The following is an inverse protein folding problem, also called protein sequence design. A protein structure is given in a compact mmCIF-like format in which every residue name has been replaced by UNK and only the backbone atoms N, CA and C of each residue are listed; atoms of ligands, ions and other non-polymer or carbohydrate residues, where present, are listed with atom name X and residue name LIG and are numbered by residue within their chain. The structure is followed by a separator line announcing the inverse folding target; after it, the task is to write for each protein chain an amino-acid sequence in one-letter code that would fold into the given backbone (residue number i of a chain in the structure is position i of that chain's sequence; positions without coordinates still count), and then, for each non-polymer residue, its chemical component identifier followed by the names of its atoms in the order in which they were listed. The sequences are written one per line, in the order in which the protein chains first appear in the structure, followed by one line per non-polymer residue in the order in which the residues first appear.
data_IF_556132559357
#
_entry.id   IF_556132559357
#
_cell.length_a   1.000
_cell.length_b   1.000
_cell.length_c   1.000
_cell.angle_alpha   90.00
_cell.angle_beta   90.00
_cell.angle_gamma   90.00
#
_symmetry.space_group_name_H-M   'P 1'
#
loop_
_entity.id
_entity.type
_entity.pdbx_description
1 polymer ?
#
# COMPACT_ATOMS: atom_id res chain seq x y z
N UNK A 1 -24.08 -27.85 -0.86
CA UNK A 1 -23.06 -26.83 -1.11
C UNK A 1 -21.78 -27.03 -0.65
N UNK A 2 -20.47 -27.68 -1.40
CA UNK A 2 -19.29 -27.43 -0.99
C UNK A 2 -18.96 -26.01 -1.01
N UNK A 3 -18.75 -25.81 0.62
CA UNK A 3 -17.78 -24.46 0.55
C UNK A 3 -16.47 -24.54 0.24
N UNK A 4 -15.56 -23.57 -0.36
CA UNK A 4 -14.16 -23.85 -0.78
C UNK A 4 -13.68 -22.83 0.50
N UNK A 5 -13.24 -23.36 0.87
CA UNK A 5 -12.25 -22.17 1.83
C UNK A 5 -11.08 -22.29 1.33
N UNK A 6 -10.46 -21.08 1.02
CA UNK A 6 -9.04 -20.42 -0.42
C UNK A 6 -8.49 -21.01 0.57
N UNK A 7 -8.01 -19.92 1.89
CA UNK A 7 -7.00 -19.98 2.62
C UNK A 7 -7.06 -20.21 4.26
N UNK A 8 -6.46 -20.31 4.99
CA UNK A 8 -6.65 -20.32 6.60
C UNK A 8 -5.59 -20.01 6.72
N UNK A 9 -5.53 -18.33 7.24
CA UNK A 9 -4.15 -17.32 7.29
C UNK A 9 -4.52 -16.87 8.99
N UNK A 10 -3.97 -16.75 9.66
CA UNK A 10 -3.38 -16.14 10.55
C UNK A 10 -2.56 -14.99 10.62
N UNK A 11 -2.85 -13.91 11.36
CA UNK A 11 -1.73 -12.80 11.61
C UNK A 11 -1.15 -12.44 13.06
N UNK A 12 -0.04 -12.70 13.83
CA UNK A 12 0.19 -12.80 15.08
C UNK A 12 1.42 -12.23 15.34
N UNK A 13 1.43 -11.21 16.67
CA UNK A 13 2.95 -10.53 16.98
C UNK A 13 3.01 -9.34 16.07
N UNK A 14 3.62 -8.53 16.48
CA UNK A 14 4.33 -7.10 15.75
C UNK A 14 5.63 -7.80 15.48
N UNK A 15 6.39 -7.48 14.39
CA UNK A 15 7.81 -7.40 14.25
C UNK A 15 8.26 -6.39 14.28
N UNK A 16 8.18 -5.46 13.85
CA UNK A 16 8.59 -3.93 13.37
C UNK A 16 7.69 -3.17 13.31
N UNK A 17 7.98 -1.95 13.49
CA UNK A 17 7.48 -0.38 13.49
C UNK A 17 8.29 0.36 12.52
N UNK A 18 8.82 0.91 11.79
CA UNK A 18 9.03 1.64 10.87
C UNK A 18 8.84 3.29 10.68
N UNK A 19 9.58 4.14 11.00
CA UNK A 19 9.03 5.24 10.26
C UNK A 19 10.06 6.23 9.59
N UNK A 20 9.74 7.00 8.66
CA UNK A 20 10.63 7.98 7.86
C UNK A 20 9.65 9.25 7.35
N UNK A 21 10.55 9.90 7.53
CA UNK A 21 10.18 11.30 6.47
C UNK A 21 9.82 11.01 5.31
N UNK A 22 8.49 11.45 4.42
CA UNK A 22 7.79 11.71 3.15
C UNK A 22 8.32 12.99 2.43
N UNK A 23 8.79 12.36 1.39
CA UNK A 23 8.69 14.20 0.18
C UNK A 23 8.69 13.42 -0.62
N UNK A 24 8.00 14.73 -1.68
CA UNK A 24 7.91 14.45 -3.53
C UNK A 24 8.85 14.35 -3.95
N UNK A 25 9.88 13.30 -4.91
CA UNK A 25 10.53 13.22 -5.65
C UNK A 25 10.20 13.84 -6.81
N UNK A 26 11.54 14.15 -7.74
CA UNK A 26 11.35 14.59 -8.47
C UNK A 26 10.47 14.40 -10.32
N UNK A 27 10.30 12.71 -9.85
CA UNK A 27 9.31 11.95 -10.41
C UNK A 27 7.80 12.10 -9.88
N UNK A 28 7.50 12.91 -8.97
CA UNK A 28 6.51 13.17 -8.39
C UNK A 28 5.93 11.90 -7.40
N UNK A 29 6.94 10.91 -7.29
CA UNK A 29 6.79 9.49 -6.24
C UNK A 29 7.10 10.08 -4.86
N UNK A 30 6.66 9.13 -3.88
CA UNK A 30 7.25 9.32 -2.74
C UNK A 30 8.20 8.82 -2.57
N UNK A 31 9.66 9.73 -1.76
CA UNK A 31 10.96 9.39 -1.72
C UNK A 31 11.06 9.27 -0.06
N UNK A 32 11.52 8.17 0.72
CA UNK A 32 11.83 8.40 2.26
C UNK A 32 13.09 8.12 2.51
N UNK A 33 13.36 9.39 3.64
CA UNK A 33 14.16 9.51 4.21
C UNK A 33 14.30 9.21 5.62
N UNK A 34 15.39 9.26 6.79
CA UNK A 34 15.35 9.11 7.74
C UNK A 34 14.54 7.53 8.35
N UNK A 35 14.60 6.54 7.93
CA UNK A 35 14.22 5.35 8.41
C UNK A 35 14.74 5.24 9.67
N UNK A 36 13.91 4.75 10.67
CA UNK A 36 14.50 4.50 12.07
C UNK A 36 13.24 3.46 12.13
N UNK A 37 14.15 2.22 13.08
CA UNK A 37 12.87 1.27 13.93
C UNK A 37 12.58 2.06 14.98
N UNK A 38 11.30 2.10 15.63
CA UNK A 38 10.73 2.33 16.84
C UNK A 38 10.89 0.76 17.55
N UNK A 39 11.25 0.56 18.53
CA UNK A 39 11.12 -0.84 19.45
C UNK A 39 10.36 -0.22 20.54
N UNK A 40 9.99 -1.55 21.35
CA UNK A 40 9.02 -1.59 22.14
C UNK A 40 7.73 -1.55 21.89
N UNK A 41 6.80 -1.76 20.68
CA UNK A 41 5.62 -2.06 20.12
C UNK A 41 4.97 -3.30 20.59
N UNK A 42 3.75 -3.13 21.66
CA UNK A 42 3.17 -3.56 21.83
C UNK A 42 2.06 -4.14 21.29
N UNK A 43 1.16 -2.91 20.83
CA UNK A 43 -0.28 -2.97 19.83
C UNK A 43 -0.29 -1.65 19.36
N UNK A 44 -0.79 -2.14 18.21
CA UNK A 44 -1.88 -1.14 17.72
C UNK A 44 -2.80 -1.32 17.32
N UNK A 45 -3.53 -0.57 17.66
CA UNK A 45 -5.22 -0.73 18.35
C UNK A 45 -6.00 -0.26 16.85
N UNK A 46 -6.88 -0.48 16.86
CA UNK A 46 -8.10 -0.46 16.14
C UNK A 46 -8.17 1.40 15.31
N UNK A 47 -7.93 1.45 14.29
CA UNK A 47 -8.07 2.86 13.56
C UNK A 47 -9.14 2.90 12.86
N UNK A 48 -10.27 3.57 13.70
CA UNK A 48 -11.29 3.91 12.94
C UNK A 48 -11.38 5.13 12.19
N UNK A 49 -12.20 5.24 11.27
CA UNK A 49 -12.96 6.39 10.83
C UNK A 49 -13.28 7.42 11.26
N UNK A 50 -13.51 8.90 11.67
CA UNK A 50 -14.03 9.72 12.66
C UNK A 50 -14.41 10.48 11.41
N UNK A 51 -14.44 10.14 10.14
CA UNK A 51 -15.13 11.44 9.47
C UNK A 51 -16.48 11.46 9.35
N UNK A 52 -17.22 12.37 9.33
CA UNK A 52 -18.50 13.01 9.20
C UNK A 52 -19.21 12.55 8.07
N UNK A 53 -20.21 12.08 7.88
CA UNK A 53 -20.86 11.94 6.77
C UNK A 53 -22.49 12.35 6.63
N UNK A 54 -22.16 13.47 6.04
CA UNK A 54 -23.64 14.74 5.94
C UNK A 54 -24.58 14.19 4.94
N UNK A 55 -25.66 14.36 5.13
CA UNK A 55 -27.10 14.17 4.41
C UNK A 55 -27.74 15.66 4.52
N UNK A 56 -27.68 15.86 3.05
CA UNK A 56 -28.63 17.18 2.53
C UNK A 56 -30.02 16.89 2.07
N UNK A 57 -31.03 17.60 2.99
CA UNK A 57 -32.13 17.47 2.46
C UNK A 57 -32.91 18.16 1.29
N UNK A 58 -33.20 17.90 0.46
CA UNK A 58 -34.08 18.51 -0.66
C UNK A 58 -35.44 17.73 -0.96
N UNK A 59 -36.42 18.70 -1.85
CA UNK A 59 -37.85 18.50 -2.16
C UNK A 59 -38.53 16.84 -1.29
N UNK A 60 -38.31 17.42 -0.39
CA UNK A 60 -39.45 16.46 0.78
C UNK A 60 -38.52 15.09 0.65
N UNK A 61 -37.10 14.94 0.13
CA UNK A 61 -36.58 13.41 0.24
C UNK A 61 -35.30 13.90 1.62
N UNK A 62 -34.99 13.47 2.47
CA UNK A 62 -34.07 13.51 3.89
C UNK A 62 -32.83 13.20 3.62
N UNK A 63 -32.62 12.40 2.29
CA UNK A 63 -31.29 12.01 2.06
C UNK A 63 -31.00 12.09 0.54
N UNK A 64 -31.36 13.05 0.11
CA UNK A 64 -31.21 13.80 -1.31
C UNK A 64 -29.81 13.73 -1.87
N UNK A 65 -29.20 14.37 -1.03
CA UNK A 65 -27.47 13.90 -1.12
C UNK A 65 -26.84 13.61 0.00
N UNK A 66 -26.05 12.79 -0.26
CA UNK A 66 -24.75 12.15 1.12
C UNK A 66 -23.71 12.20 0.34
N UNK A 67 -22.86 13.28 1.62
CA UNK A 67 -21.55 13.35 1.28
C UNK A 67 -20.74 13.00 2.35
N UNK A 68 -19.61 12.16 2.24
CA UNK A 68 -18.84 11.88 3.38
C UNK A 68 -17.70 12.96 3.29
N UNK A 69 -17.15 13.34 4.16
CA UNK A 69 -15.89 14.11 4.62
C UNK A 69 -14.22 13.38 4.06
N UNK A 70 -13.53 13.72 4.67
CA UNK A 70 -12.29 13.27 3.82
C UNK A 70 -11.83 12.35 5.47
N UNK A 71 -11.17 11.06 5.01
CA UNK A 71 -10.89 9.77 5.42
C UNK A 71 -9.81 10.52 6.73
N UNK A 72 -10.46 10.29 7.82
CA UNK A 72 -9.99 10.36 9.17
C UNK A 72 -9.66 9.29 10.15
N UNK A 73 -8.25 8.39 9.89
CA UNK A 73 -8.36 7.15 11.01
C UNK A 73 -7.50 7.64 11.88
N UNK A 74 -8.21 7.25 12.98
CA UNK A 74 -7.68 7.94 14.77
C UNK A 74 -7.76 6.24 15.41
N UNK A 75 -6.48 6.24 16.14
CA UNK A 75 -6.38 4.86 17.05
C UNK A 75 -5.04 5.12 18.28
N UNK A 76 -4.80 4.21 18.35
CA UNK A 76 -4.10 4.39 19.90
C UNK A 76 -2.60 3.33 19.23
N UNK A 77 -1.45 3.28 19.48
CA UNK A 77 -0.15 2.57 19.72
C UNK A 77 -0.02 2.89 20.85
N UNK A 78 0.20 1.19 21.79
CA UNK A 78 0.61 1.21 22.87
C UNK A 78 2.56 0.54 22.85
N UNK A 79 2.94 0.88 23.60
CA UNK A 79 4.91 0.34 23.70
C UNK A 79 5.30 0.42 25.46
N UNK A 80 6.18 -0.96 25.58
CA UNK A 80 6.72 -1.27 26.97
C UNK A 80 8.02 -0.30 27.00
N UNK A 81 8.77 -0.09 25.79
CA UNK A 81 9.89 1.10 26.17
C UNK A 81 9.17 2.28 25.58
N UNK A 82 10.36 3.72 25.34
CA UNK A 82 10.50 4.68 24.28
C UNK A 82 11.36 4.65 23.95
N UNK A 83 11.87 4.67 22.58
CA UNK A 83 13.29 4.73 21.71
C UNK A 83 13.59 6.48 21.60
N UNK A 84 14.56 6.63 20.96
CA UNK A 84 14.75 8.36 20.82
C UNK A 84 13.92 8.62 19.12
N UNK A 85 13.36 7.38 18.51
CA UNK A 85 12.83 7.63 17.47
C UNK A 85 11.42 8.13 17.68
N UNK A 86 10.37 7.09 19.00
CA UNK A 86 9.46 8.00 19.51
C UNK A 86 9.06 8.97 19.82
N UNK A 87 10.72 9.31 20.33
CA UNK A 87 10.62 10.54 21.38
C UNK A 87 11.16 11.75 20.68
N UNK A 88 11.88 11.66 19.49
CA UNK A 88 12.38 12.76 18.72
C UNK A 88 11.85 13.01 17.42
N UNK A 89 11.33 12.00 17.04
CA UNK A 89 10.75 11.74 15.03
C UNK A 89 9.44 11.71 15.71
N UNK A 90 8.85 11.11 16.08
CA UNK A 90 7.58 10.88 16.27
C UNK A 90 6.46 12.57 17.16
N UNK A 91 6.85 12.37 18.45
CA UNK A 91 6.68 13.33 19.39
C UNK A 91 7.29 14.90 18.80
N UNK A 92 8.31 15.03 18.56
CA UNK A 92 9.05 16.09 18.45
C UNK A 92 9.11 16.50 20.05
N UNK A 93 9.93 15.49 20.91
CA UNK A 93 10.35 16.25 21.83
C UNK A 93 11.69 16.59 21.65
N UNK A 94 12.24 17.72 22.97
CA UNK A 94 13.37 17.96 22.77
C UNK A 94 14.47 17.38 23.70
N UNK A 95 15.41 17.46 23.28
CA UNK A 95 16.61 16.60 24.37
C UNK A 95 16.88 17.47 25.35
N UNK A 96 16.81 17.38 26.01
CA UNK A 96 17.78 18.67 27.19
C UNK A 96 18.96 18.54 26.91
N UNK A 97 19.92 19.77 27.44
CA UNK A 97 21.17 19.70 27.41
C UNK A 97 22.02 18.91 27.88
N UNK A 98 21.71 18.44 29.14
CA UNK A 98 23.04 17.32 29.64
C UNK A 98 22.69 15.60 28.98
N UNK A 99 21.70 15.81 27.85
CA UNK A 99 21.21 14.40 27.24
C UNK A 99 20.77 13.47 27.90
N UNK A 100 20.20 13.58 29.05
CA UNK A 100 19.78 12.56 29.85
C UNK A 100 18.23 12.78 29.61
N UNK A 101 17.48 13.52 29.01
CA UNK A 101 15.70 13.76 29.23
C UNK A 101 15.59 14.16 27.86
N UNK A 102 14.30 14.16 27.76
CA UNK A 102 13.19 15.07 26.79
C UNK A 102 12.27 15.66 27.29
N UNK A 103 11.97 16.87 26.61
CA UNK A 103 10.66 17.75 27.05
C UNK A 103 9.87 17.73 25.96
N UNK A 104 8.45 17.91 26.52
CA UNK A 104 7.53 17.98 25.35
C UNK A 104 7.52 19.61 25.09
N UNK A 105 7.84 19.78 23.17
CA UNK A 105 7.56 20.91 22.77
C UNK A 105 6.26 21.38 22.44
N UNK A 106 5.15 20.25 22.19
CA UNK A 106 3.96 20.20 21.38
C UNK A 106 4.11 20.57 19.62
N UNK A 107 5.59 20.41 19.43
CA UNK A 107 5.88 20.09 18.38
C UNK A 107 5.47 18.61 17.09
N UNK A 108 4.05 18.15 17.49
CA UNK A 108 4.16 16.81 16.98
C UNK A 108 4.40 16.72 15.77
N UNK A 109 4.99 15.69 15.36
CA UNK A 109 5.66 15.46 13.71
C UNK A 109 4.42 14.67 12.77
N UNK A 110 4.24 14.85 11.53
CA UNK A 110 4.12 13.90 10.68
C UNK A 110 5.10 12.84 10.37
N UNK A 111 4.51 11.77 10.26
CA UNK A 111 5.70 10.89 9.41
C UNK A 111 4.89 9.73 8.83
N UNK A 112 5.73 9.16 7.48
CA UNK A 112 4.91 7.99 7.15
C UNK A 112 5.61 6.86 8.22
N UNK A 113 4.70 5.96 8.64
CA UNK A 113 4.34 4.67 9.20
C UNK A 113 4.21 3.75 8.84
N UNK A 114 5.33 2.48 8.93
CA UNK A 114 5.06 1.35 8.34
C UNK A 114 5.09 0.35 9.36
N UNK A 115 3.81 -0.79 10.09
CA UNK A 115 4.33 -1.70 10.88
C UNK A 115 4.30 -3.40 10.09
N UNK A 116 4.94 -4.22 10.55
CA UNK A 116 4.65 -5.37 10.13
C UNK A 116 3.96 -6.17 10.90
N UNK A 117 3.12 -6.98 10.87
CA UNK A 117 2.66 -7.81 11.75
C UNK A 117 2.58 -9.77 10.74
N UNK A 118 3.60 -10.50 11.33
CA UNK A 118 3.77 -12.03 11.50
C UNK A 118 2.71 -12.33 10.96
N UNK A 119 2.51 -12.94 9.81
CA UNK A 119 1.24 -14.08 9.57
C UNK A 119 1.49 -15.55 8.95
N UNK A 120 1.07 -16.54 8.81
CA UNK A 120 0.80 -17.60 8.53
C UNK A 120 -0.46 -18.27 7.79
N UNK A 121 0.14 -18.81 6.71
CA UNK A 121 -1.59 -19.41 6.31
C UNK A 121 -0.74 -20.45 5.59
N UNK A 122 -1.93 -21.95 5.90
CA UNK A 122 -1.69 -23.40 4.82
C UNK A 122 -1.64 -22.95 3.79
N UNK A 123 -0.71 -23.53 3.00
CA UNK A 123 -1.30 -23.63 0.90
C UNK A 123 -1.81 -24.74 1.08
N UNK A 124 -3.44 -24.56 0.10
CA UNK A 124 -4.23 -25.18 -0.35
C UNK A 124 -3.74 -26.51 -1.24
N UNK A 125 -2.74 -26.00 -2.32
CA UNK A 125 -2.47 -27.14 -3.08
C UNK A 125 -1.42 -28.68 -2.10
N UNK A 126 -0.71 -27.51 -1.70
CA UNK A 126 0.54 -28.74 -0.72
C UNK A 126 0.16 -28.94 0.79
N UNK A 127 -0.96 -27.70 1.22
CA UNK A 127 -1.01 -28.52 2.43
C UNK A 127 0.13 -27.88 3.41
N UNK A 128 0.97 -27.60 2.97
CA UNK A 128 2.22 -27.09 3.66
C UNK A 128 1.75 -25.29 4.42
N UNK A 129 2.50 -24.95 5.43
CA UNK A 129 2.68 -23.67 6.28
C UNK A 129 3.36 -23.03 4.95
N UNK A 130 3.11 -21.95 4.59
CA UNK A 130 3.57 -20.53 4.35
C UNK A 130 3.52 -19.10 5.62
N UNK A 131 4.85 -18.85 5.61
CA UNK A 131 5.02 -17.54 6.40
C UNK A 131 4.81 -16.36 5.97
N UNK A 132 4.55 -15.48 5.84
CA UNK A 132 4.18 -14.23 5.36
C UNK A 132 4.53 -13.22 6.29
N UNK A 133 4.11 -11.62 5.47
CA UNK A 133 3.94 -10.68 7.02
C UNK A 133 2.46 -10.25 6.30
N UNK A 134 1.88 -9.28 7.18
CA UNK A 134 1.24 -8.26 7.04
C UNK A 134 1.70 -7.04 6.91
N UNK A 135 1.99 -6.15 6.28
CA UNK A 135 2.49 -4.56 5.94
C UNK A 135 1.69 -3.57 6.15
N UNK A 136 1.39 -3.20 6.68
CA UNK A 136 0.46 -1.68 7.16
C UNK A 136 1.34 -0.23 6.84
N UNK A 137 1.02 0.19 6.34
CA UNK A 137 1.31 1.47 6.44
C UNK A 137 0.53 2.87 6.33
N UNK A 138 0.66 3.81 7.30
CA UNK A 138 -0.03 5.40 7.22
C UNK A 138 1.41 5.92 7.05
N UNK A 139 0.53 6.65 5.55
CA UNK A 139 1.35 7.97 5.01
C UNK A 139 2.04 9.28 5.52
N UNK A 140 0.84 9.19 6.03
CA UNK A 140 0.81 10.44 6.74
C UNK A 140 0.49 10.30 8.56
N UNK A 141 0.53 9.62 9.12
CA UNK A 141 0.60 9.34 10.73
C UNK A 141 1.10 10.07 11.35
N UNK A 142 0.18 10.86 12.73
CA UNK A 142 0.60 12.30 13.69
C UNK A 142 0.03 12.12 14.86
N UNK A 143 0.66 12.10 15.84
CA UNK A 143 0.21 12.10 17.36
C UNK A 143 -0.85 12.97 17.52
N UNK A 144 -2.05 12.54 18.81
CA UNK A 144 -3.33 13.68 18.88
C UNK A 144 -2.90 14.32 19.84
N UNK A 145 -2.60 13.57 20.69
CA UNK A 145 -1.88 14.28 22.54
C UNK A 145 -0.48 13.74 22.58
N UNK A 146 0.38 13.75 23.68
CA UNK A 146 1.46 13.51 24.13
C UNK A 146 1.20 12.08 24.88
N UNK A 147 2.22 11.15 24.53
CA UNK A 147 1.88 9.58 25.12
C UNK A 147 1.50 9.48 26.70
N UNK A 148 0.84 9.06 26.87
CA UNK A 148 0.49 9.00 28.45
C UNK A 148 1.23 7.36 29.14
N UNK A 149 1.31 7.55 30.08
CA UNK A 149 2.31 6.90 30.76
C UNK A 149 1.75 6.34 31.99
N UNK A 150 1.48 5.00 32.72
CA UNK A 150 0.98 4.16 33.93
C UNK A 150 2.23 4.11 34.55
N UNK A 151 2.42 4.25 35.88
CA UNK A 151 3.21 3.48 36.58
C UNK A 151 2.33 2.92 37.67
N UNK A 152 3.35 1.70 38.43
CA UNK A 152 2.67 1.09 39.56
C UNK A 152 3.77 0.48 40.62
N UNK A 153 3.67 0.84 41.66
CA UNK A 153 4.61 0.28 43.24
C UNK A 153 4.23 -1.07 42.81
N UNK A 154 5.79 -1.88 42.99
CA UNK A 154 5.95 -3.01 42.88
C UNK A 154 4.93 -3.79 44.12
N UNK A 155 4.45 -5.11 44.23
CA UNK A 155 3.29 -5.80 44.74
C UNK A 155 4.16 -7.71 44.83
N UNK A 156 3.54 -7.81 45.70
CA UNK A 156 3.62 -9.58 46.19
C UNK A 156 3.31 -10.12 44.44
N UNK A 157 2.43 -10.04 43.90
CA UNK A 157 1.91 -10.48 42.48
C UNK A 157 2.72 -10.12 41.80
N UNK A 158 3.32 -9.13 41.68
CA UNK A 158 4.31 -8.77 40.46
C UNK A 158 3.28 -7.37 40.04
N UNK A 159 4.46 -6.59 39.25
CA UNK A 159 4.48 -5.20 38.76
C UNK A 159 3.84 -5.74 36.98
N UNK A 160 3.18 -5.06 36.33
CA UNK A 160 3.05 -5.12 34.56
C UNK A 160 4.34 -3.80 34.49
N UNK A 161 4.85 -4.04 33.37
CA UNK A 161 5.78 -3.05 33.02
C UNK A 161 4.94 -1.90 32.59
N UNK A 162 5.49 -0.76 32.60
CA UNK A 162 5.03 0.63 32.45
C UNK A 162 4.87 0.56 30.85
N UNK A 163 3.19 1.15 30.66
CA UNK A 163 3.22 0.90 28.92
C UNK A 163 2.88 2.54 28.64
N UNK A 164 3.53 2.76 27.71
CA UNK A 164 3.38 4.48 27.33
C UNK A 164 1.88 4.20 26.19
N UNK A 165 0.73 4.78 26.33
CA UNK A 165 0.00 4.78 24.94
C UNK A 165 0.09 6.12 24.04
N UNK A 166 -0.13 6.13 23.04
CA UNK A 166 0.55 7.00 21.77
C UNK A 166 -1.45 7.33 21.16
N UNK A 167 -1.81 7.87 21.43
CA UNK A 167 -3.05 8.40 20.25
C UNK A 167 -2.95 8.69 19.07
N UNK A 168 -3.06 8.56 17.96
CA UNK A 168 -2.66 8.45 16.50
C UNK A 168 -3.73 9.06 15.87
N UNK A 169 -3.13 9.50 14.45
CA UNK A 169 -4.28 9.93 13.57
C UNK A 169 -3.91 9.76 11.94
N UNK A 170 -4.19 9.24 10.81
CA UNK A 170 -3.79 8.85 10.28
C UNK A 170 -4.41 9.83 8.92
N UNK A 171 -3.84 10.48 7.84
CA UNK A 171 -4.83 11.22 6.66
C UNK A 171 -4.29 10.94 5.64
N UNK A 172 -5.09 11.33 4.50
CA UNK A 172 -4.93 11.22 2.81
C UNK A 172 -3.04 12.03 2.78
N UNK A 173 -2.26 11.18 1.84
CA UNK A 173 -1.42 11.79 1.43
C UNK A 173 -1.90 12.08 -0.24
N UNK A 174 -0.71 13.38 -0.52
CA UNK A 174 -0.89 13.69 -1.81
C UNK A 174 0.22 13.33 -2.45
N UNK A 175 0.88 12.79 -2.00
CA UNK A 175 2.37 12.32 -2.53
C UNK A 175 2.33 10.49 -2.49
N UNK A 176 1.74 9.57 -1.44
CA UNK A 176 1.66 8.35 -1.35
C UNK A 176 0.40 8.04 -1.92
N UNK A 177 0.12 7.38 -3.39
CA UNK A 177 -1.10 7.71 -3.85
C UNK A 177 -1.07 5.92 -4.54
N UNK A 178 -2.44 5.12 -4.57
CA UNK A 178 -2.65 4.23 -4.62
C UNK A 178 -3.27 4.37 -6.25
N UNK A 179 -2.46 4.24 -7.22
CA UNK A 179 -2.41 4.67 -8.68
C UNK A 179 -3.00 6.17 -8.93
N UNK A 180 -4.31 6.65 -8.82
CA UNK A 180 -4.62 8.08 -8.64
C UNK A 180 -5.39 8.65 -7.64
N UNK A 181 -5.81 7.77 -6.25
CA UNK A 181 -6.25 7.83 -5.30
C UNK A 181 -5.55 8.45 -4.02
N UNK A 182 -6.13 9.55 -3.42
CA UNK A 182 -5.61 9.65 -2.32
C UNK A 182 -5.45 8.19 -0.72
N UNK A 183 -4.77 7.92 -0.14
CA UNK A 183 -5.40 7.13 0.99
C UNK A 183 -4.74 7.51 2.16
N UNK A 184 -5.27 7.26 3.02
CA UNK A 184 -4.87 7.52 4.84
C UNK A 184 -4.09 6.07 5.18
N UNK A 185 -4.36 5.37 4.37
CA UNK A 185 -3.89 3.68 4.88
C UNK A 185 -3.69 2.89 3.94
N UNK A 186 -2.42 1.79 3.30
CA UNK A 186 -2.49 0.93 2.36
C UNK A 186 -1.85 -0.37 3.05
N UNK A 187 -2.49 -1.60 3.07
CA UNK A 187 -1.88 -2.95 3.55
C UNK A 187 -2.01 -3.41 2.25
N UNK A 188 -0.45 -4.66 2.70
CA UNK A 188 -0.09 -5.22 1.64
C UNK A 188 0.20 -6.38 2.45
N UNK A 189 -0.38 -7.73 1.94
CA UNK A 189 -0.38 -9.34 2.45
C UNK A 189 0.69 -9.90 1.45
N UNK A 190 1.98 -10.56 2.49
CA UNK A 190 2.85 -10.58 1.06
C UNK A 190 3.60 -12.43 1.65
N UNK A 191 3.53 -12.81 0.91
CA UNK A 191 3.74 -14.59 1.18
C UNK A 191 4.74 -15.24 0.46
N UNK A 192 5.16 -15.97 1.42
CA UNK A 192 5.97 -16.57 1.10
C UNK A 192 7.76 -16.66 0.32
N UNK A 193 8.00 -16.72 -1.01
CA UNK A 193 9.29 -16.43 -1.69
C UNK A 193 8.83 -14.64 -1.73
N UNK A 194 7.94 -13.97 -1.89
CA UNK A 194 7.80 -12.36 -1.75
C UNK A 194 8.06 -12.25 -0.59
N UNK A 195 7.58 -12.62 0.84
CA UNK A 195 8.14 -12.23 2.24
C UNK A 195 9.81 -12.65 2.56
N UNK A 196 10.03 -13.61 1.83
CA UNK A 196 12.01 -13.83 2.05
C UNK A 196 12.50 -12.64 1.31
N UNK A 197 11.90 -12.38 0.39
CA UNK A 197 12.53 -10.87 -0.66
C UNK A 197 12.23 -9.52 0.30
N UNK A 198 11.48 -9.38 0.73
CA UNK A 198 10.64 -8.45 1.66
C UNK A 198 11.78 -8.54 2.68
N UNK A 199 11.97 -9.56 3.69
CA UNK A 199 12.64 -9.68 4.76
C UNK A 199 14.12 -9.27 4.36
N UNK A 200 14.79 -9.97 3.24
CA UNK A 200 15.95 -9.79 2.41
C UNK A 200 16.22 -8.35 2.88
N UNK A 201 15.65 -7.25 1.59
CA UNK A 201 15.54 -6.25 1.55
C UNK A 201 15.71 -5.40 2.52
N UNK A 202 14.69 -5.50 3.91
CA UNK A 202 14.71 -4.90 5.04
C UNK A 202 15.95 -5.45 6.04
N UNK A 203 16.44 -5.78 5.89
CA UNK A 203 18.18 -6.57 6.12
C UNK A 203 18.64 -5.59 5.49
N UNK A 204 18.83 -5.50 4.31
CA UNK A 204 19.44 -4.96 3.55
C UNK A 204 19.63 -3.29 3.32
N UNK A 205 18.72 -2.63 4.12
CA UNK A 205 18.54 -1.28 4.21
C UNK A 205 16.97 -1.19 4.76
N UNK A 206 16.31 -0.14 5.63
CA UNK A 206 15.09 -0.22 5.90
C UNK A 206 14.68 0.48 4.73
N UNK A 207 13.13 0.04 4.17
CA UNK A 207 12.23 0.60 3.31
C UNK A 207 11.17 0.59 3.50
N UNK A 208 10.20 1.83 3.16
CA UNK A 208 8.17 1.69 3.02
C UNK A 208 8.61 1.30 1.85
N UNK A 209 7.23 0.37 1.90
CA UNK A 209 6.96 -0.59 0.59
C UNK A 209 6.38 0.75 -0.20
N UNK A 210 5.96 0.45 -1.68
CA UNK A 210 5.11 1.59 -2.61
C UNK A 210 4.24 1.05 -3.01
N UNK A 211 3.01 0.86 -3.31
CA UNK A 211 1.87 0.89 -4.55
C UNK A 211 2.89 -0.47 -5.65
N UNK A 212 3.80 0.25 -6.38
CA UNK A 212 4.93 0.01 -7.68
C UNK A 212 5.56 -1.03 -7.29
N UNK A 213 6.00 -1.49 -5.71
CA UNK A 213 7.60 -2.40 -5.37
C UNK A 213 6.73 -3.75 -5.86
N UNK A 214 8.01 -4.01 -6.29
CA UNK A 214 8.05 -5.56 -7.22
C UNK A 214 8.79 -5.90 -6.14
N UNK A 215 8.50 -7.55 -5.55
CA UNK A 215 9.06 -8.23 -4.86
C UNK A 215 9.41 -9.76 -5.69
N UNK A 216 10.60 -10.27 -5.74
CA UNK A 216 10.68 -11.43 -6.01
C UNK A 216 10.02 -12.31 -5.84
N UNK A 217 9.38 -13.30 -6.66
CA UNK A 217 8.77 -14.15 -6.42
C UNK A 217 6.90 -13.97 -6.78
N UNK A 218 7.13 -12.88 -6.78
CA UNK A 218 5.72 -12.55 -7.65
C UNK A 218 5.08 -13.03 -8.87
N UNK A 219 3.97 -13.60 -8.76
CA UNK A 219 3.38 -13.59 -10.09
C UNK A 219 3.19 -12.60 -10.70
N UNK A 220 4.04 -12.79 -11.86
CA UNK A 220 3.80 -11.49 -13.25
C UNK A 220 2.77 -12.14 -14.00
N UNK A 221 1.93 -11.48 -15.33
CA UNK A 221 1.70 -11.25 -16.42
C UNK A 221 2.94 -11.81 -16.95
N UNK A 222 3.13 -12.75 -17.99
CA UNK A 222 3.28 -12.34 -19.62
C UNK A 222 2.95 -11.66 -20.21
N UNK A 223 3.74 -10.76 -20.59
CA UNK A 223 3.49 -9.73 -22.08
C UNK A 223 3.02 -10.72 -23.67
N UNK A 224 2.03 -10.24 -24.49
CA UNK A 224 1.92 -11.13 -25.17
C UNK A 224 2.79 -10.63 -26.45
N UNK A 225 2.56 -11.57 -27.27
CA UNK A 225 3.12 -10.99 -28.64
C UNK A 225 1.77 -10.65 -29.25
N UNK A 226 1.79 -9.51 -30.12
CA UNK A 226 0.71 -9.51 -30.81
C UNK A 226 1.15 -9.33 -32.02
N UNK A 227 0.61 -9.99 -33.13
CA UNK A 227 1.11 -9.69 -34.45
C UNK A 227 0.54 -8.39 -35.40
N UNK A 228 1.74 -8.09 -35.66
CA UNK A 228 1.32 -6.51 -36.51
C UNK A 228 0.44 -6.74 -37.53
N UNK A 229 -0.23 -6.21 -37.90
CA UNK A 229 -1.43 -5.62 -39.06
C UNK A 229 -1.22 -4.46 -39.76
N UNK A 230 -2.25 -4.61 -41.21
CA UNK A 230 -1.93 -3.66 -42.26
C UNK A 230 -4.16 -2.95 -42.20
N UNK A 231 -4.02 -1.91 -41.94
CA UNK A 231 -5.15 -1.64 -42.45
C UNK A 231 -6.40 -1.85 -43.34
N UNK A 232 -7.53 -1.99 -43.26
CA UNK A 232 -8.44 -2.79 -44.23
C UNK A 232 -8.57 -1.89 -45.60
N UNK A 233 -8.17 -0.51 -45.45
CA UNK A 233 -8.44 0.58 -46.35
C UNK A 233 -7.08 1.55 -46.96
N UNK A 234 -6.75 1.52 -47.73
CA UNK A 234 -5.74 2.50 -47.93
C UNK A 234 -6.11 3.71 -47.48
N UNK A 235 -5.48 4.60 -46.88
CA UNK A 235 -5.51 6.13 -46.03
C UNK A 235 -6.33 5.97 -45.14
N UNK A 236 -7.25 5.19 -44.34
CA UNK A 236 -8.23 4.56 -43.21
C UNK A 236 -7.83 4.86 -42.11
N UNK A 237 -8.44 4.54 -41.00
CA UNK A 237 -8.07 4.23 -39.82
C UNK A 237 -9.06 3.24 -39.31
N UNK A 238 -8.79 2.04 -39.75
CA UNK A 238 -9.65 0.89 -40.09
C UNK A 238 -8.80 -0.24 -39.17
N UNK A 239 -7.42 0.07 -38.76
CA UNK A 239 -6.61 -1.17 -38.55
C UNK A 239 -7.71 -1.76 -37.18
N UNK A 240 -7.30 -3.20 -37.18
CA UNK A 240 -8.05 -3.95 -36.33
C UNK A 240 -7.00 -4.85 -35.59
N UNK A 241 -6.20 -5.20 -34.33
CA UNK A 241 -5.82 -6.22 -33.92
C UNK A 241 -6.55 -7.21 -32.92
N UNK A 242 -5.71 -8.18 -33.16
CA UNK A 242 -6.33 -9.31 -32.18
C UNK A 242 -5.74 -9.34 -30.44
N UNK A 243 -6.44 -8.50 -29.85
CA UNK A 243 -6.08 -8.82 -28.35
C UNK A 243 -6.74 -9.16 -27.66
N UNK A 244 -5.54 -10.25 -27.25
CA UNK A 244 -6.15 -11.49 -25.63
C UNK A 244 -6.82 -11.26 -25.08
N UNK A 245 -8.02 -11.90 -24.59
CA UNK A 245 -8.86 -11.68 -23.61
C UNK A 245 -8.38 -12.40 -21.78
N UNK A 246 -7.53 -13.37 -21.93
CA UNK A 246 -6.28 -13.91 -21.02
C UNK A 246 -5.32 -14.10 -21.08
N UNK A 247 -4.18 -13.99 -20.50
CA UNK A 247 -2.86 -14.22 -20.43
C UNK A 247 -2.23 -15.11 -19.52
N UNK A 248 -0.79 -16.03 -20.14
CA UNK A 248 -0.38 -16.77 -18.95
C UNK A 248 0.28 -16.05 -17.58
N UNK A 249 0.41 -16.26 -16.89
CA UNK A 249 1.36 -15.62 -15.91
C UNK A 249 3.00 -16.85 -15.88
N UNK A 250 3.70 -15.85 -14.66
CA UNK A 250 5.11 -16.28 -15.05
C UNK A 250 5.11 -17.81 -14.14
N UNK A 251 4.05 -18.24 -13.98
CA UNK A 251 4.03 -19.88 -13.11
C UNK A 251 3.03 -21.21 -13.95
N UNK A 252 2.56 -20.49 -15.23
CA UNK A 252 1.60 -21.24 -16.18
C UNK A 252 0.26 -20.85 -15.92
N UNK A 253 -0.57 -20.11 -15.02
CA UNK A 253 -1.82 -20.14 -14.85
C UNK A 253 -2.15 -19.40 -16.19
N UNK A 254 -3.69 -19.50 -16.07
CA UNK A 254 -4.14 -18.21 -17.28
C UNK A 254 -5.52 -17.25 -16.25
N UNK A 255 -5.07 -16.17 -16.57
CA UNK A 255 -5.62 -15.03 -16.20
C UNK A 255 -6.14 -14.48 -16.95
N UNK A 256 -7.48 -14.12 -16.52
CA UNK A 256 -8.27 -13.25 -17.37
C UNK A 256 -8.18 -11.80 -17.26
N UNK A 257 -7.78 -11.09 -18.05
CA UNK A 257 -7.39 -9.52 -18.42
C UNK A 257 -7.77 -8.46 -19.00
N UNK A 258 -8.13 -7.37 -18.25
CA UNK A 258 -8.84 -6.55 -19.47
C UNK A 258 -7.28 -5.71 -20.06
N UNK A 259 -8.08 -5.30 -20.76
CA UNK A 259 -7.05 -4.28 -21.44
C UNK A 259 -7.50 -2.81 -22.69
N UNK A 260 -6.22 -2.21 -22.55
CA UNK A 260 -6.66 -0.51 -23.20
C UNK A 260 -5.79 -0.37 -24.37
N UNK A 261 -5.90 0.01 -25.69
CA UNK A 261 -4.99 0.65 -26.51
C UNK A 261 -4.65 1.79 -26.23
N UNK A 262 -3.44 2.49 -26.87
CA UNK A 262 -3.40 3.85 -27.06
C UNK A 262 -2.14 3.88 -27.95
N UNK A 263 -2.39 5.00 -28.68
CA UNK A 263 -1.51 5.50 -29.33
C UNK A 263 0.34 5.98 -29.15
N UNK A 264 1.14 6.10 -30.03
CA UNK A 264 2.63 6.61 -29.48
C UNK A 264 2.30 7.61 -28.42
N UNK A 265 1.37 8.71 -28.49
CA UNK A 265 1.24 9.71 -27.56
C UNK A 265 0.32 9.40 -26.15
N UNK A 266 -0.26 8.21 -25.97
CA UNK A 266 -0.73 8.15 -24.95
C UNK A 266 -2.35 7.87 -24.73
N UNK A 267 -2.78 8.86 -25.79
CA UNK A 267 -4.29 8.63 -26.39
C UNK A 267 -4.94 7.21 -26.18
N UNK A 268 -6.10 7.21 -25.84
CA UNK A 268 -6.81 5.60 -25.71
C UNK A 268 -7.37 6.11 -27.23
N UNK A 269 -7.49 5.06 -27.33
CA UNK A 269 -8.32 4.75 -28.99
C UNK A 269 -9.01 2.94 -28.93
N UNK A 270 -9.99 2.90 -30.07
CA UNK A 270 -10.72 2.11 -29.99
C UNK A 270 -10.35 1.11 -30.81
N UNK A 271 -10.63 -0.41 -30.78
CA UNK A 271 -9.83 -1.19 -31.85
C UNK A 271 -10.90 -1.22 -32.94
N UNK A 272 -10.58 -1.85 -34.33
CA UNK A 272 -11.26 -1.70 -35.33
C UNK A 272 -10.98 0.51 -36.12
N UNK A 273 -10.34 0.70 -35.35
CA UNK A 273 -10.54 2.07 -35.75
C UNK A 273 -9.07 2.68 -35.30
N UNK A 274 -7.75 1.89 -35.96
CA UNK A 274 -6.22 2.33 -35.30
C UNK A 274 -6.27 2.90 -36.43
N UNK A 275 -5.22 3.79 -36.40
CA UNK A 275 -4.22 4.57 -37.69
C UNK A 275 -3.27 3.60 -37.66
N UNK A 276 -2.73 4.62 -39.43
CA UNK A 276 -1.31 3.22 -39.59
C UNK A 276 -0.02 3.96 -38.49
N UNK A 277 0.30 3.30 -37.67
CA UNK A 277 1.01 3.66 -36.86
C UNK A 277 2.01 2.78 -35.40
N UNK A 278 2.34 3.41 -34.30
CA UNK A 278 2.54 2.21 -33.41
C UNK A 278 1.67 2.62 -32.07
N UNK A 279 1.42 1.39 -31.55
CA UNK A 279 -0.01 1.45 -30.83
C UNK A 279 0.58 0.28 -29.42
N UNK A 280 0.62 0.93 -28.47
CA UNK A 280 0.81 0.35 -27.15
C UNK A 280 -0.40 -0.59 -26.99
N UNK A 281 -0.85 -1.94 -26.44
CA UNK A 281 -1.94 -2.50 -25.59
C UNK A 281 -1.37 -2.40 -24.42
N UNK A 282 -2.27 -2.17 -23.14
CA UNK A 282 -2.03 -2.63 -21.60
C UNK A 282 -3.01 -3.67 -21.30
N UNK A 283 -2.49 -4.72 -20.76
CA UNK A 283 -3.43 -5.49 -19.96
C UNK A 283 -3.10 -5.75 -18.40
N UNK A 284 -4.49 -5.39 -17.65
CA UNK A 284 -4.57 -5.28 -16.56
C UNK A 284 -5.13 -6.37 -16.02
N UNK A 285 -5.02 -7.04 -14.49
CA UNK A 285 -5.82 -7.89 -13.90
C UNK A 285 -5.35 -7.72 -12.49
N UNK A 286 -6.88 -8.06 -11.98
CA UNK A 286 -6.38 -7.89 -10.11
C UNK A 286 -5.24 -8.77 -9.82
N UNK A 287 -4.19 -7.82 -8.87
CA UNK A 287 -3.77 -8.34 -7.91
C UNK A 287 -1.83 -9.16 -9.01
N UNK A 288 -2.23 -8.53 -9.86
CA UNK A 288 -1.18 -8.57 -10.90
C UNK A 288 -0.62 -7.12 -11.34
N UNK A 289 0.91 -6.81 -11.93
CA UNK A 289 1.50 -5.94 -12.48
C UNK A 289 0.45 -5.51 -13.60
N UNK A 290 0.72 -4.60 -14.74
CA UNK A 290 -0.04 -4.30 -15.70
C UNK A 290 1.16 -4.54 -16.86
N UNK A 291 0.86 -5.37 -18.28
CA UNK A 291 2.06 -5.75 -18.67
C UNK A 291 1.48 -4.83 -20.27
N UNK A 292 2.59 -4.70 -21.14
CA UNK A 292 2.37 -4.31 -22.09
C UNK A 292 2.78 -4.48 -23.10
N UNK A 293 2.44 -4.64 -24.22
CA UNK A 293 2.76 -4.98 -25.74
C UNK A 293 2.63 -3.93 -26.63
N UNK A 294 3.48 -4.15 -27.46
CA UNK A 294 3.45 -2.97 -28.73
C UNK A 294 3.22 -3.42 -29.58
N UNK A 295 2.71 -2.92 -31.07
CA UNK A 295 2.09 -3.47 -32.51
C UNK A 295 1.98 -2.79 -33.46
N UNK A 296 2.41 -2.89 -34.63
CA UNK A 296 2.41 -1.87 -35.23
C UNK A 296 1.58 -2.25 -36.54
N UNK A 297 0.66 -0.80 -36.73
CA UNK A 297 -0.48 -0.81 -37.62
C UNK A 297 0.31 -0.72 -39.59
N UNK A 298 0.19 -1.29 -40.32
CA UNK A 298 0.84 -0.15 -41.63
C UNK A 298 -0.40 -0.13 -42.47
N UNK A 299 0.03 1.08 -43.11
CA UNK A 299 -1.07 1.20 -44.16
C UNK A 299 -1.74 0.44 -45.27
N UNK A 300 -2.50 0.09 -45.73
CA UNK A 300 -2.67 -0.82 -47.30
C UNK A 300 -2.39 -0.53 -48.12
N UNK A 301 -1.18 -1.35 -49.12
CA UNK A 301 -0.69 -0.59 -50.41
C UNK A 301 -1.55 -0.57 -51.57
#
# INVERSE_FOLDING_TARGET
MKLDYNSREIFFGNEALIVADMSKGSNGKPVFTNHKIVTGLVSVGEMEDQAETNSYPADDVPDHGVKKGATLLQGEMVFIQTDQALKEDILGQQRTANGLGWSPTGEWKTKCVQYLIKGRKRDKVTGEFIDGYRVVIYPNLRPTAEATKESETDSVDGVDPIQWTLAVQATDSDIYLNGNKKVPAIEYEIWGDQAKDFAKKMESGLFIMQPDTVLSGAITLVAPVIPNVTTATKGNNDGTIVVPDTLKDSKGGTVKVTSVIKDAHGKVETNGNLAPGVHIVTFSADGYQDVTAGVSVTDHS
#
